data_IF_098987246906
#
_entry.id   IF_098987246906
#
_cell.length_a   1.000
_cell.length_b   1.000
_cell.length_c   1.000
_cell.angle_alpha   90.00
_cell.angle_beta   90.00
_cell.angle_gamma   90.00
#
_symmetry.space_group_name_H-M   'P 1'
#
loop_
_entity.id
_entity.type
_entity.pdbx_description
1 polymer ?
#
# COMPACT_ATOMS: atom_id res chain seq x y z
N UNK A 1 9.83 24.83 2.77
CA UNK A 1 10.67 23.70 1.92
C UNK A 1 10.02 22.54 1.72
N UNK A 2 10.16 21.58 1.04
CA UNK A 2 9.65 20.32 0.82
C UNK A 2 10.15 19.00 1.49
N UNK A 3 9.35 18.32 2.82
CA UNK A 3 9.77 16.82 2.59
C UNK A 3 9.00 15.76 2.02
N UNK A 4 10.38 15.46 2.00
CA UNK A 4 10.01 14.00 1.26
C UNK A 4 9.88 12.78 2.73
N UNK A 5 8.33 12.16 2.51
CA UNK A 5 8.53 11.06 3.52
C UNK A 5 7.83 9.53 2.54
N UNK A 6 8.64 8.67 2.85
CA UNK A 6 8.50 7.35 1.98
C UNK A 6 8.04 6.50 3.04
N UNK A 7 6.93 6.21 2.66
CA UNK A 7 6.10 5.03 3.29
C UNK A 7 6.05 3.50 2.76
N UNK A 8 6.62 2.41 3.77
CA UNK A 8 6.50 1.08 2.76
C UNK A 8 5.82 0.49 3.90
N UNK A 9 4.89 -0.46 3.06
CA UNK A 9 3.76 -1.57 3.19
C UNK A 9 3.52 -2.72 2.90
N UNK A 10 3.31 -3.75 3.35
CA UNK A 10 3.53 -5.16 2.79
C UNK A 10 1.73 -4.81 1.93
N UNK A 11 2.14 -5.37 1.01
CA UNK A 11 0.12 -5.74 0.45
C UNK A 11 0.32 -7.06 0.10
N UNK A 12 -0.68 -7.31 -0.01
CA UNK A 12 -0.78 -9.71 -0.30
C UNK A 12 -1.50 -9.26 -1.38
N UNK A 13 -1.12 -9.63 -2.95
CA UNK A 13 -1.93 -10.21 -3.91
C UNK A 13 -2.76 -11.64 -4.46
N UNK A 14 -3.50 -11.23 -4.54
CA UNK A 14 -4.44 -12.50 -4.87
C UNK A 14 -4.60 -12.80 -6.05
N UNK A 15 -4.46 -13.52 -6.88
CA UNK A 15 -4.73 -14.15 -8.11
C UNK A 15 -5.82 -14.85 -8.53
N UNK A 16 -6.74 -14.00 -8.75
CA UNK A 16 -8.34 -14.41 -8.95
C UNK A 16 -8.57 -15.15 -10.51
N UNK A 17 -9.62 -15.11 -10.91
CA UNK A 17 -10.07 -15.92 -12.19
C UNK A 17 -9.67 -14.81 -13.52
N UNK A 18 -10.20 -13.76 -13.38
CA UNK A 18 -9.84 -12.83 -14.45
C UNK A 18 -9.10 -11.26 -14.06
N UNK A 19 -9.07 -11.37 -12.75
CA UNK A 19 -8.26 -9.87 -11.89
C UNK A 19 -7.19 -10.34 -11.10
N UNK A 20 -6.61 -9.90 -10.01
CA UNK A 20 -5.48 -9.41 -9.47
C UNK A 20 -5.87 -8.44 -7.96
N UNK A 21 -6.26 -8.87 -7.12
CA UNK A 21 -6.80 -8.16 -5.79
C UNK A 21 -5.72 -7.98 -4.99
N UNK A 22 -5.72 -6.65 -4.22
CA UNK A 22 -4.56 -6.15 -3.41
C UNK A 22 -4.96 -5.52 -2.28
N UNK A 23 -4.45 -6.21 -0.96
CA UNK A 23 -4.78 -5.66 0.37
C UNK A 23 -3.51 -5.77 1.00
N UNK A 24 -3.68 -4.38 1.27
CA UNK A 24 -2.77 -3.79 2.74
C UNK A 24 -3.20 -3.88 3.99
N UNK A 25 -2.55 -4.86 4.74
CA UNK A 25 -3.87 -5.73 6.34
C UNK A 25 -3.34 -4.48 7.09
N UNK A 26 -2.62 -3.55 6.96
CA UNK A 26 -1.90 -2.93 7.95
C UNK A 26 -3.25 -1.69 8.23
N UNK A 27 -3.68 -1.45 6.68
CA UNK A 27 -4.29 -0.18 6.44
C UNK A 27 -5.83 -0.20 6.16
N UNK A 28 -6.24 -1.33 5.98
CA UNK A 28 -7.38 -2.06 5.20
C UNK A 28 -7.38 -1.15 4.17
N UNK A 29 -6.98 -1.14 3.14
CA UNK A 29 -6.57 -0.59 1.82
C UNK A 29 -7.04 -1.94 0.77
N UNK A 30 -7.68 -1.53 0.04
CA UNK A 30 -7.97 -3.07 -1.01
C UNK A 30 -8.25 -2.38 -2.27
N UNK A 31 -7.79 -2.96 -3.02
CA UNK A 31 -7.66 -2.44 -4.65
C UNK A 31 -7.91 -3.63 -5.56
N UNK A 32 -7.88 -3.50 -7.05
CA UNK A 32 -7.85 -4.33 -7.41
C UNK A 32 -7.41 -4.26 -9.25
N UNK A 33 -6.55 -5.13 -10.14
CA UNK A 33 -6.12 -4.88 -11.20
C UNK A 33 -6.87 -6.03 -12.34
N UNK A 34 -6.48 -5.79 -13.97
CA UNK A 34 -6.71 -7.06 -14.91
C UNK A 34 -5.39 -8.07 -15.11
N UNK A 35 -4.13 -7.30 -14.17
CA UNK A 35 -2.63 -8.02 -13.76
C UNK A 35 -1.95 -7.41 -13.03
N UNK A 36 -1.25 -8.19 -12.91
CA UNK A 36 -0.33 -8.18 -11.79
C UNK A 36 0.41 -6.75 -11.45
N UNK A 37 0.62 -6.45 -12.97
CA UNK A 37 1.43 -5.29 -13.21
C UNK A 37 0.41 -4.05 -13.14
N UNK A 38 -1.08 -4.00 -13.52
CA UNK A 38 -1.73 -3.29 -13.11
C UNK A 38 -2.24 -3.49 -11.89
N UNK A 39 -2.71 -3.92 -11.19
CA UNK A 39 -2.98 -4.32 -9.73
C UNK A 39 -1.83 -3.52 -8.80
N UNK A 40 -0.29 -3.49 -8.97
CA UNK A 40 0.74 -2.78 -8.77
C UNK A 40 0.69 -1.26 -8.72
N UNK A 41 0.47 -0.86 -10.17
CA UNK A 41 -0.12 0.27 -10.07
C UNK A 41 -0.58 0.93 -9.19
N UNK A 42 -1.85 0.41 -9.06
CA UNK A 42 -3.57 0.43 -8.58
C UNK A 42 -2.88 1.03 -6.78
N UNK A 43 -1.94 -0.15 -6.78
CA UNK A 43 -1.68 -0.87 -5.16
C UNK A 43 -0.76 0.50 -4.46
N UNK A 44 0.04 1.49 -5.67
CA UNK A 44 1.17 2.11 -5.45
C UNK A 44 -0.02 3.20 -5.50
N UNK A 45 -0.57 3.36 -6.38
CA UNK A 45 -1.36 4.71 -6.35
C UNK A 45 -2.41 5.21 -5.33
N UNK A 46 -3.02 4.34 -4.57
CA UNK A 46 -4.07 3.87 -3.46
C UNK A 46 -3.14 4.14 -1.79
N UNK A 47 -1.96 3.11 -1.86
CA UNK A 47 -1.12 3.71 -0.95
C UNK A 47 -0.42 5.12 -0.91
N UNK A 48 -0.59 6.12 -1.99
CA UNK A 48 0.45 7.05 -1.89
C UNK A 48 -1.18 8.25 -1.35
N UNK A 49 -1.71 7.89 -2.17
CA UNK A 49 -3.27 8.49 -1.71
C UNK A 49 -3.45 8.80 -0.47
N UNK A 50 -3.46 7.37 -0.13
CA UNK A 50 -4.27 7.41 1.18
C UNK A 50 -3.31 7.78 2.53
N UNK A 51 -1.81 8.00 2.13
CA UNK A 51 -0.60 8.28 2.50
C UNK A 51 -0.69 10.02 2.90
N UNK A 52 -1.13 10.36 1.85
CA UNK A 52 -1.48 12.28 1.46
C UNK A 52 -2.72 12.34 2.41
N UNK A 53 -3.48 11.35 2.60
CA UNK A 53 -4.82 11.85 3.21
C UNK A 53 -4.54 11.97 4.65
N UNK A 54 -3.85 10.86 4.93
CA UNK A 54 -3.46 10.85 6.44
C UNK A 54 -2.64 12.00 7.04
N UNK A 55 -1.51 12.32 6.15
CA UNK A 55 -0.50 13.46 6.58
C UNK A 55 -1.26 14.63 6.83
N UNK A 56 -2.43 14.86 5.64
CA UNK A 56 -2.77 16.46 5.44
C UNK A 56 -3.87 15.91 6.60
N UNK A 57 -4.08 15.23 7.04
CA UNK A 57 -5.43 15.34 8.24
C UNK A 57 -4.85 15.42 9.57
N UNK A 58 -3.52 14.76 9.67
CA UNK A 58 -2.97 14.91 10.83
C UNK A 58 -3.31 13.81 11.68
N UNK A 59 -3.92 12.73 11.00
CA UNK A 59 -4.53 11.11 11.62
C UNK A 59 -2.70 10.40 11.71
N UNK A 60 -3.17 9.93 12.66
CA UNK A 60 -2.02 8.51 12.90
C UNK A 60 -2.44 7.25 11.56
N UNK A 61 -1.04 7.03 11.77
CA UNK A 61 -0.79 6.09 10.63
C UNK A 61 -0.17 4.74 11.39
N UNK A 62 -1.13 3.63 10.92
CA UNK A 62 -0.52 1.97 11.17
C UNK A 62 0.80 1.75 10.89
N UNK A 63 1.75 1.25 12.07
CA UNK A 63 2.97 0.78 11.44
C UNK A 63 2.80 -0.17 10.71
N UNK A 64 3.97 -0.35 9.65
CA UNK A 64 3.46 -1.67 8.75
C UNK A 64 4.22 -3.11 9.45
N UNK A 65 3.50 -3.95 9.11
CA UNK A 65 3.83 -5.50 9.59
C UNK A 65 5.11 -6.17 9.44
N UNK A 66 6.13 -6.73 9.89
CA UNK A 66 6.73 -7.58 9.54
C UNK A 66 6.26 -8.47 8.23
N UNK A 67 7.14 -9.37 7.52
CA UNK A 67 7.10 -10.55 6.78
C UNK A 67 6.30 -11.24 7.47
N UNK A 68 6.99 -11.69 8.36
CA UNK A 68 6.78 -12.80 9.28
C UNK A 68 5.79 -12.72 10.03
N UNK A 69 4.43 -11.81 9.93
CA UNK A 69 3.42 -11.11 10.83
C UNK A 69 2.08 -11.50 9.81
N UNK A 70 2.74 -12.30 8.25
CA UNK A 70 1.97 -12.53 7.05
C UNK A 70 1.26 -13.76 7.15
N UNK A 71 0.03 -14.02 6.79
CA UNK A 71 0.16 -15.06 6.62
C UNK A 71 0.07 -15.91 5.52
N UNK A 72 1.00 -16.69 5.32
CA UNK A 72 1.02 -17.06 4.24
C UNK A 72 0.84 -18.23 3.36
N UNK A 73 0.29 -19.02 4.29
CA UNK A 73 -0.48 -19.99 4.29
C UNK A 73 -1.40 -20.85 2.75
N UNK A 74 -1.45 -19.42 2.13
CA UNK A 74 -1.90 -19.40 0.33
C UNK A 74 -0.63 -19.39 -0.65
N UNK A 75 -0.80 -20.89 -1.69
CA UNK A 75 0.30 -20.30 -2.47
C UNK A 75 -0.25 -19.67 -3.72
N UNK A 76 -1.55 -19.29 -3.41
CA UNK A 76 -1.62 -18.24 -5.00
C UNK A 76 -1.49 -16.69 -4.00
N UNK A 77 -1.08 -16.55 -2.90
CA UNK A 77 -1.23 -15.19 -2.65
C UNK A 77 0.56 -14.76 -2.40
N UNK A 78 0.37 -13.66 -2.84
CA UNK A 78 2.37 -12.96 -2.98
C UNK A 78 2.60 -11.47 -1.80
N UNK A 79 2.99 -11.48 -1.49
CA UNK A 79 3.69 -11.23 -0.67
C UNK A 79 4.32 -10.13 -0.84
N UNK A 80 4.38 -8.58 -1.15
CA UNK A 80 5.25 -7.17 -1.56
C UNK A 80 5.35 -6.27 -0.77
N UNK A 81 6.24 -5.92 -0.65
CA UNK A 81 6.50 -4.17 0.09
C UNK A 81 6.22 -3.37 -0.55
N UNK A 82 5.10 -2.21 -1.01
CA UNK A 82 4.78 -1.19 -2.10
C UNK A 82 5.18 -0.04 -1.13
N UNK A 83 5.92 0.77 -1.87
CA UNK A 83 6.36 1.95 -1.16
C UNK A 83 5.22 3.55 -2.08
N UNK A 84 5.52 4.15 -1.07
CA UNK A 84 4.52 5.22 -1.55
C UNK A 84 5.64 6.29 -0.96
N UNK A 85 5.98 7.58 -2.26
CA UNK A 85 6.93 8.40 -1.52
C UNK A 85 5.66 10.11 -1.22
N UNK A 86 5.95 10.79 -0.40
CA UNK A 86 4.53 11.53 -0.37
C UNK A 86 5.76 13.07 -0.19
N UNK A 87 5.21 14.06 -1.11
CA UNK A 87 6.20 15.10 -0.72
C UNK A 87 5.41 16.31 0.19
N UNK A 88 5.49 16.86 1.43
CA UNK A 88 4.74 17.43 2.44
C UNK A 88 5.40 19.12 1.99
N UNK A 89 4.80 19.90 2.17
CA UNK A 89 5.25 21.31 1.97
C UNK A 89 5.25 22.17 3.27
N UNK A 90 5.83 22.35 4.19
CA UNK A 90 5.86 22.68 4.92
C UNK A 90 5.50 24.62 4.64
N UNK A 91 4.58 25.25 5.28
CA UNK A 91 4.01 26.22 4.95
C UNK A 91 4.49 27.28 6.06
N UNK A 92 5.43 28.44 5.50
CA UNK A 92 5.88 29.38 6.31
C UNK A 92 4.80 30.09 7.25
#
# INVERSE_FOLDING_TARGET
>A
MSNLIQFVYPAIFVKMEDQVCVNFPDLGIVTDGESYEEAFLFAKDSLRVYCEYILKLELEISEPSFFENVDEKSFLDKVMLIDAVVFTKKEE
#
